data_IF_692317584141
#
_entry.id   IF_692317584141
#
_cell.length_a   1.000
_cell.length_b   1.000
_cell.length_c   1.000
_cell.angle_alpha   90.00
_cell.angle_beta   90.00
_cell.angle_gamma   90.00
#
_symmetry.space_group_name_H-M   'P 1'
#
loop_
_entity.id
_entity.type
_entity.pdbx_description
1 polymer ?
#
# COMPACT_ATOMS: atom_id res chain seq x y z
N UNK A 1 44.96 -9.37 16.08
CA UNK A 1 43.23 -7.67 15.42
C UNK A 1 42.50 -8.75 14.43
N UNK A 2 41.12 -8.94 14.82
CA UNK A 2 40.32 -9.47 14.42
C UNK A 2 39.58 -8.76 12.73
N UNK A 3 40.03 -9.16 12.18
CA UNK A 3 39.39 -8.81 10.61
C UNK A 3 38.07 -8.98 10.84
N UNK A 4 36.90 -8.05 11.12
CA UNK A 4 35.68 -8.25 11.47
C UNK A 4 35.15 -7.44 9.74
N UNK A 5 35.08 -8.41 9.13
CA UNK A 5 34.36 -8.83 8.07
C UNK A 5 32.69 -8.68 8.65
N UNK A 6 32.06 -7.97 8.69
CA UNK A 6 31.17 -7.80 9.15
C UNK A 6 30.05 -8.53 7.86
N UNK A 7 29.10 -9.57 7.97
CA UNK A 7 28.25 -10.52 7.61
C UNK A 7 27.19 -9.85 6.92
N UNK A 8 27.07 -9.80 5.86
CA UNK A 8 25.73 -9.20 4.87
C UNK A 8 24.13 -9.37 5.73
N UNK A 9 23.96 -10.73 6.25
CA UNK A 9 23.32 -10.53 6.75
C UNK A 9 22.64 -9.49 8.36
N UNK A 10 24.25 -9.13 8.43
CA UNK A 10 23.78 -7.84 9.97
C UNK A 10 23.56 -6.81 9.02
N UNK A 11 23.92 -6.46 7.94
CA UNK A 11 22.98 -5.38 6.83
C UNK A 11 22.01 -5.48 6.64
N UNK A 12 21.37 -6.54 6.19
CA UNK A 12 20.13 -6.89 6.18
C UNK A 12 18.78 -6.47 7.19
N UNK A 13 19.42 -6.90 8.38
CA UNK A 13 18.69 -6.87 9.68
C UNK A 13 19.15 -5.13 10.14
N UNK A 14 19.97 -4.69 10.03
CA UNK A 14 20.01 -3.22 10.26
C UNK A 14 19.16 -2.37 9.52
N UNK A 15 19.18 -2.77 8.04
CA UNK A 15 18.07 -2.35 7.37
C UNK A 15 17.50 -2.24 6.86
N UNK A 16 16.37 -3.28 7.55
CA UNK A 16 14.96 -4.26 8.19
C UNK A 16 14.80 -3.02 9.43
N UNK A 17 15.81 -3.09 10.20
CA UNK A 17 14.91 -2.34 11.30
C UNK A 17 15.11 -0.70 11.17
N UNK A 18 16.12 -0.10 10.96
CA UNK A 18 15.60 1.53 10.53
C UNK A 18 14.87 1.44 9.29
N UNK A 19 14.36 1.23 8.90
CA UNK A 19 12.93 1.62 7.89
C UNK A 19 11.91 1.09 8.82
N UNK A 20 11.85 0.80 10.18
CA UNK A 20 10.90 0.59 11.18
C UNK A 20 10.62 2.14 11.79
N UNK A 21 11.27 2.68 11.95
CA UNK A 21 11.39 4.16 12.59
C UNK A 21 11.72 5.82 11.91
N UNK A 22 11.42 5.56 10.54
CA UNK A 22 11.63 6.75 9.88
C UNK A 22 10.05 7.30 9.50
N UNK A 23 9.06 7.10 10.07
CA UNK A 23 7.40 8.10 10.06
C UNK A 23 7.84 9.37 8.97
N UNK A 24 8.19 10.26 7.87
CA UNK A 24 7.26 10.51 7.54
C UNK A 24 6.66 10.23 5.97
N UNK A 25 6.29 9.23 5.46
CA UNK A 25 5.51 8.83 4.46
C UNK A 25 5.63 7.33 4.75
N UNK A 26 4.89 6.79 5.71
CA UNK A 26 4.44 5.54 6.05
C UNK A 26 3.13 4.97 5.13
N UNK A 27 3.50 4.48 4.51
CA UNK A 27 2.97 3.49 3.20
C UNK A 27 1.23 3.36 4.14
N UNK A 28 0.25 4.29 3.60
CA UNK A 28 -0.49 4.00 4.80
C UNK A 28 -1.84 3.01 4.94
N UNK A 29 -1.42 1.67 3.50
CA UNK A 29 -2.03 0.46 3.14
C UNK A 29 -1.02 -0.67 3.29
N UNK A 30 -1.11 -1.71 3.28
CA UNK A 30 -0.65 -2.96 2.75
C UNK A 30 -0.99 -4.35 2.26
N UNK A 31 -0.63 -5.22 1.51
CA UNK A 31 -1.82 -5.78 0.76
C UNK A 31 -1.89 -6.84 1.87
N UNK A 32 -3.35 -6.95 1.09
CA UNK A 32 -4.26 -7.99 2.32
C UNK A 32 -5.19 -6.91 3.43
N UNK A 33 -5.02 -5.89 3.16
CA UNK A 33 -5.65 -4.91 4.20
C UNK A 33 -7.19 -4.87 3.59
N UNK A 34 -7.93 -4.82 4.35
CA UNK A 34 -9.50 -4.93 3.98
C UNK A 34 -9.64 -2.98 3.90
N UNK A 35 -10.56 -2.94 3.04
CA UNK A 35 -11.15 -1.28 3.05
C UNK A 35 -11.66 -1.19 2.64
N UNK A 36 -12.40 0.25 2.26
CA UNK A 36 -13.50 0.64 1.84
C UNK A 36 -12.91 1.89 0.50
N UNK A 37 -14.13 2.20 0.00
CA UNK A 37 -13.79 3.37 -1.51
C UNK A 37 -14.88 4.29 -0.37
N UNK A 38 -13.87 5.48 -0.14
CA UNK A 38 -14.98 6.76 0.21
C UNK A 38 -15.79 7.27 -1.12
N UNK A 39 -17.03 8.06 -1.00
CA UNK A 39 -18.08 8.13 -1.80
C UNK A 39 -17.47 9.54 -2.11
N UNK A 40 -17.29 9.34 -3.78
CA UNK A 40 -17.29 10.53 -4.90
C UNK A 40 -15.63 10.09 -4.83
N UNK A 41 -14.76 9.53 -4.54
CA UNK A 41 -13.56 8.58 -4.79
C UNK A 41 -13.46 8.33 -6.32
N UNK A 42 -12.29 8.59 -7.15
CA UNK A 42 -11.70 8.73 -8.47
C UNK A 42 -11.13 7.38 -8.66
N UNK A 43 -11.07 6.82 -9.72
CA UNK A 43 -9.84 6.23 -9.80
C UNK A 43 -8.44 7.21 -9.88
N UNK A 44 -7.53 6.26 -10.02
CA UNK A 44 -6.15 7.29 -9.77
C UNK A 44 -5.96 7.77 -10.84
N UNK A 45 -6.46 8.00 -12.06
CA UNK A 45 -6.02 8.79 -13.25
C UNK A 45 -7.50 9.75 -13.49
N UNK A 46 -7.85 10.15 -12.08
CA UNK A 46 -9.65 10.83 -12.01
C UNK A 46 -11.24 10.32 -13.06
N UNK A 47 -10.90 8.62 -13.28
CA UNK A 47 -12.39 8.66 -13.50
C UNK A 47 -13.34 8.51 -12.68
N UNK A 48 -14.69 8.22 -13.04
CA UNK A 48 -15.88 8.06 -12.25
C UNK A 48 -15.73 6.31 -11.69
N UNK A 49 -15.77 5.91 -10.52
CA UNK A 49 -16.10 4.32 -10.66
C UNK A 49 -17.18 4.15 -10.15
N UNK A 50 -18.05 3.16 -10.34
CA UNK A 50 -19.58 2.19 -10.19
C UNK A 50 -19.81 2.58 -9.24
N UNK A 51 -20.79 2.25 -8.96
CA UNK A 51 -21.53 2.58 -7.45
C UNK A 51 -21.08 1.31 -6.69
N UNK A 52 -21.04 0.35 -6.97
CA UNK A 52 -20.66 -0.94 -6.08
C UNK A 52 -19.30 -0.92 -5.51
N UNK A 53 -18.53 0.06 -6.26
CA UNK A 53 -16.88 -0.13 -5.78
C UNK A 53 -17.06 0.71 -4.06
N UNK A 54 -18.50 1.69 -3.66
CA UNK A 54 -18.34 2.64 -2.49
C UNK A 54 -18.95 1.64 -1.75
N UNK A 55 -20.03 0.62 -1.86
CA UNK A 55 -20.85 -0.05 -1.42
C UNK A 55 -20.11 -1.00 -0.46
N UNK A 56 -18.89 -2.15 -1.33
CA UNK A 56 -18.41 -3.59 -1.11
C UNK A 56 -17.15 -3.08 -0.08
N UNK A 57 -16.76 -3.99 0.71
CA UNK A 57 -15.22 -4.22 1.23
C UNK A 57 -14.36 -4.68 -0.09
N UNK A 58 -13.39 -4.59 -0.16
CA UNK A 58 -11.77 -4.77 -0.91
C UNK A 58 -11.13 -5.30 -0.53
N UNK A 59 -10.05 -5.49 -0.67
CA UNK A 59 -8.46 -6.47 -0.84
C UNK A 59 -7.96 -5.30 -0.96
N UNK A 60 -6.76 -5.20 -0.11
CA UNK A 60 -5.21 -4.33 -1.09
C UNK A 60 -4.81 -5.01 -1.55
N UNK A 61 -4.16 -5.27 -3.18
CA UNK A 61 -3.87 -6.34 -3.93
C UNK A 61 -2.43 -5.58 -4.15
N UNK A 62 -2.60 -4.10 -4.36
CA UNK A 62 -1.04 -3.69 -4.56
C UNK A 62 -1.05 -2.32 -3.86
N UNK A 63 0.02 -1.92 -3.07
CA UNK A 63 0.35 -0.44 -1.69
C UNK A 63 1.54 -0.09 -2.57
N UNK A 64 1.83 0.92 -3.59
CA UNK A 64 2.63 1.95 -4.28
C UNK A 64 3.08 1.76 -5.32
N UNK A 65 3.36 2.31 -6.15
CA UNK A 65 3.89 1.86 -7.75
C UNK A 65 5.32 2.86 -7.91
N UNK A 66 6.33 2.15 -8.13
CA UNK A 66 7.57 3.28 -7.85
C UNK A 66 7.40 4.27 -6.91
N UNK A 67 7.09 5.66 -7.27
CA UNK A 67 7.74 6.47 -6.78
C UNK A 67 6.62 6.68 -6.30
N UNK A 68 4.84 6.31 -6.40
CA UNK A 68 3.73 6.54 -6.16
C UNK A 68 3.45 6.09 -4.85
N UNK A 69 3.49 5.95 -3.78
CA UNK A 69 3.12 5.28 -2.91
C UNK A 69 1.68 5.83 -2.35
N UNK A 70 0.90 6.47 -2.96
CA UNK A 70 -0.26 6.89 -2.74
C UNK A 70 -1.31 5.87 -3.82
N UNK A 71 -0.34 4.99 -4.76
CA UNK A 71 -0.88 3.98 -5.56
C UNK A 71 -1.69 2.63 -4.57
N UNK A 72 -2.96 3.20 -4.77
CA UNK A 72 -3.43 1.41 -4.26
C UNK A 72 -4.64 0.91 -5.34
N UNK A 73 -3.77 -0.60 -5.46
CA UNK A 73 -5.19 -1.55 -6.07
C UNK A 73 -5.71 -1.82 -5.62
N UNK A 74 -7.25 -2.12 -5.62
CA UNK A 74 -7.91 -2.76 -4.81
C UNK A 74 -8.82 -4.08 -5.67
N UNK A 75 -8.96 -4.89 -5.31
CA UNK A 75 -9.90 -6.01 -5.33
C UNK A 75 -10.39 -7.26 -4.79
N UNK A 76 -11.00 -8.59 -5.50
CA UNK A 76 -11.52 -9.12 -4.82
C UNK A 76 -11.48 -10.17 -5.50
N UNK A 77 -11.37 -11.18 -5.10
CA UNK A 77 -11.12 -12.92 -5.41
C UNK A 77 -10.04 -12.99 -6.76
N UNK A 78 -9.01 -11.83 -6.23
CA UNK A 78 -7.68 -11.87 -7.08
C UNK A 78 -8.08 -11.66 -8.64
N UNK A 79 -9.15 -10.77 -8.96
CA UNK A 79 -9.62 -9.79 -10.09
C UNK A 79 -9.40 -8.28 -9.52
N UNK A 80 -8.86 -7.16 -10.30
CA UNK A 80 -8.06 -5.90 -10.07
C UNK A 80 -9.87 -5.27 -10.23
N UNK A 81 -10.57 -4.57 -9.59
CA UNK A 81 -11.56 -3.47 -9.38
C UNK A 81 -11.07 -2.57 -9.82
N UNK A 82 -10.37 -1.68 -8.72
CA UNK A 82 -9.90 -0.21 -9.26
C UNK A 82 -8.40 0.20 -9.01
N UNK A 83 -7.63 0.88 -9.44
CA UNK A 83 -6.49 1.65 -8.79
C UNK A 83 -7.15 3.28 -8.01
N UNK A 84 -7.11 3.79 -6.96
CA UNK A 84 -7.36 4.47 -6.03
C UNK A 84 -6.50 5.19 -5.38
N UNK A 85 -6.49 6.27 -4.48
CA UNK A 85 -5.58 6.92 -3.89
C UNK A 85 -5.92 6.62 -2.42
N UNK A 86 -4.77 6.41 -1.66
CA UNK A 86 -4.76 5.99 -0.51
C UNK A 86 -6.04 6.95 0.67
N UNK A 87 -5.58 8.46 0.55
CA UNK A 87 -6.44 9.36 1.22
C UNK A 87 -7.90 8.79 1.06
N UNK A 88 -8.01 8.61 -0.37
CA UNK A 88 -9.73 7.95 -0.67
C UNK A 88 -10.14 6.53 -0.56
N UNK A 89 -9.34 6.34 0.77
CA UNK A 89 -9.47 4.74 0.90
C UNK A 89 -9.52 4.94 2.76
N UNK A 90 -10.30 4.08 2.90
CA UNK A 90 -10.52 4.11 4.89
C UNK A 90 -10.90 2.50 5.08
N UNK A 91 -9.40 2.29 6.21
CA UNK A 91 -9.47 0.86 6.76
C UNK A 91 -10.47 0.15 7.38
N UNK A 92 -10.78 -0.85 7.65
CA UNK A 92 -12.20 -2.06 8.34
C UNK A 92 -11.30 -2.83 9.10
#
# INVERSE_FOLDING_TARGET
>A
MPTGWLYTENLYKAEKAEITENNDTTQKFAVGNKVKVNYGAKTYNGGSLALFVYTNVYEVMQAGSGDREDYIVIGQGGQVTAAVRAEDLTKI
#
